data_IF_683468215358
#
_entry.id   IF_683468215358
#
_cell.length_a   1.000
_cell.length_b   1.000
_cell.length_c   1.000
_cell.angle_alpha   90.00
_cell.angle_beta   90.00
_cell.angle_gamma   90.00
#
_symmetry.space_group_name_H-M   'P 1'
#
loop_
_entity.id
_entity.type
_entity.pdbx_description
1 polymer ?
#
# COMPACT_ATOMS: atom_id res chain seq x y z
N UNK A 1 7.09 27.94 -12.10
CA UNK A 1 7.44 27.86 -11.99
C UNK A 1 7.38 27.50 -11.62
N UNK A 2 7.30 27.20 -12.23
CA UNK A 2 7.04 26.15 -12.13
C UNK A 2 6.91 26.70 -11.73
N UNK A 3 6.87 26.09 -12.04
CA UNK A 3 7.07 25.53 -11.74
C UNK A 3 6.67 25.29 -11.77
N UNK A 4 6.50 25.83 -11.87
CA UNK A 4 6.28 25.77 -11.70
C UNK A 4 6.14 25.12 -11.01
N UNK A 5 6.53 25.17 -11.93
CA UNK A 5 5.87 24.30 -11.77
C UNK A 5 6.01 24.21 -11.57
N UNK A 6 5.31 24.53 -12.04
CA UNK A 6 5.26 24.56 -11.59
C UNK A 6 5.19 23.80 -11.70
N UNK A 7 5.47 24.04 -12.17
CA UNK A 7 5.68 24.08 -12.31
C UNK A 7 5.93 23.54 -12.17
N UNK A 8 6.15 22.81 -12.23
CA UNK A 8 6.73 22.62 -11.93
C UNK A 8 7.03 22.45 -12.40
N UNK A 9 6.62 22.00 -13.14
CA UNK A 9 7.07 22.24 -12.71
C UNK A 9 8.48 21.32 -13.31
N UNK A 10 8.29 21.23 -13.39
CA UNK A 10 8.92 20.91 -14.03
C UNK A 10 9.77 20.72 -14.46
N UNK A 11 10.14 20.65 -14.70
CA UNK A 11 11.31 19.86 -15.08
C UNK A 11 11.59 19.11 -15.10
N UNK A 12 11.57 18.68 -15.54
CA UNK A 12 12.21 18.54 -15.28
C UNK A 12 13.18 17.90 -15.86
N UNK A 13 12.12 17.97 -16.03
CA UNK A 13 13.16 16.96 -17.45
C UNK A 13 13.03 15.75 -16.91
N UNK A 14 12.67 14.44 -18.27
CA UNK A 14 12.98 13.17 -17.60
C UNK A 14 13.65 12.62 -16.71
N UNK A 15 14.22 12.95 -16.34
CA UNK A 15 15.19 12.87 -15.17
C UNK A 15 14.60 12.61 -14.07
N UNK A 16 13.46 13.54 -13.72
CA UNK A 16 13.06 13.49 -12.44
C UNK A 16 11.87 12.47 -12.51
N UNK A 17 11.59 11.84 -13.07
CA UNK A 17 10.50 10.89 -13.24
C UNK A 17 10.89 9.46 -12.82
N UNK A 18 12.50 9.66 -13.62
CA UNK A 18 13.78 8.39 -13.00
C UNK A 18 13.38 8.28 -11.34
N UNK A 19 13.99 9.46 -10.99
CA UNK A 19 13.96 9.78 -9.30
C UNK A 19 12.58 9.10 -8.84
N UNK A 20 11.53 9.05 -8.76
CA UNK A 20 10.26 8.96 -8.44
C UNK A 20 10.35 7.54 -7.99
N UNK A 21 9.67 7.15 -6.64
CA UNK A 21 9.61 5.56 -6.31
C UNK A 21 9.20 4.48 -6.68
N UNK A 22 7.61 5.28 -7.35
CA UNK A 22 6.89 4.51 -7.97
C UNK A 22 6.48 5.06 -9.41
N UNK A 23 6.26 3.93 -10.14
CA UNK A 23 6.01 3.63 -11.58
C UNK A 23 5.14 3.35 -12.43
N UNK A 24 3.54 3.64 -11.48
CA UNK A 24 2.28 3.59 -11.88
C UNK A 24 1.83 2.12 -11.11
N UNK A 25 2.65 1.71 -10.66
CA UNK A 25 2.01 0.66 -9.60
C UNK A 25 0.80 0.67 -8.82
N UNK A 26 0.01 -0.75 -8.52
CA UNK A 26 -1.25 -0.06 -8.30
C UNK A 26 -1.14 -0.29 -6.65
N UNK A 27 -1.63 0.27 -5.67
CA UNK A 27 -1.46 0.12 -4.12
C UNK A 27 -2.42 -0.08 -4.05
N UNK A 28 -3.11 -1.11 -3.55
CA UNK A 28 -4.46 -0.49 -2.15
C UNK A 28 -4.05 -0.64 -0.54
N UNK A 29 -4.34 0.47 -0.45
CA UNK A 29 -4.70 0.70 0.83
C UNK A 29 -5.61 0.55 1.75
N UNK A 30 -5.29 0.35 2.88
CA UNK A 30 -6.80 -0.69 3.83
C UNK A 30 -6.28 -0.12 4.41
N UNK A 31 -7.50 0.60 5.99
CA UNK A 31 -7.30 1.06 7.01
C UNK A 31 -8.43 1.82 7.22
N UNK A 32 -9.51 1.44 8.23
CA UNK A 32 -10.21 2.04 9.09
C UNK A 32 -10.42 3.59 9.29
N UNK A 33 -9.41 3.67 9.68
CA UNK A 33 -8.95 5.11 9.80
C UNK A 33 -8.78 6.26 8.28
N UNK A 34 -10.14 6.62 8.00
CA UNK A 34 -10.44 7.41 6.47
C UNK A 34 -8.52 8.29 6.35
N UNK A 35 -9.12 9.20 7.67
CA UNK A 35 -7.76 10.22 7.42
C UNK A 35 -6.36 9.38 7.02
N UNK A 36 -5.84 8.35 7.69
CA UNK A 36 -4.56 8.18 7.13
C UNK A 36 -5.07 7.31 5.59
N UNK A 37 -6.15 6.86 5.35
CA UNK A 37 -5.92 6.14 4.39
C UNK A 37 -5.69 7.36 2.86
N UNK A 38 -6.78 8.68 3.36
CA UNK A 38 -6.68 9.43 2.94
C UNK A 38 -4.92 10.40 2.28
N UNK A 39 -4.79 10.20 3.70
CA UNK A 39 -2.90 10.96 3.20
C UNK A 39 -2.45 9.74 2.83
N UNK A 40 -2.03 9.18 3.07
CA UNK A 40 -1.24 7.93 2.19
C UNK A 40 -1.66 7.79 0.99
N UNK A 41 -2.76 7.74 0.35
CA UNK A 41 -2.93 7.78 -1.26
C UNK A 41 -2.51 8.88 -1.42
N UNK A 42 -2.78 10.31 -0.93
CA UNK A 42 -2.30 11.39 -1.62
C UNK A 42 -0.76 11.47 -1.83
N UNK A 43 -0.16 11.10 -0.29
CA UNK A 43 0.99 10.52 -0.38
C UNK A 43 1.80 9.98 -1.58
N UNK A 44 1.39 8.55 -1.94
CA UNK A 44 1.79 7.82 -3.02
C UNK A 44 1.64 7.80 -4.04
N UNK A 45 0.60 8.59 -4.52
CA UNK A 45 0.46 8.94 -5.50
C UNK A 45 1.21 10.43 -6.33
N UNK A 46 1.22 11.42 -4.98
CA UNK A 46 2.81 12.04 -5.36
C UNK A 46 3.73 11.63 -6.00
N UNK A 47 4.26 10.49 -5.11
CA UNK A 47 5.27 9.47 -5.77
C UNK A 47 5.58 9.08 -7.04
N UNK A 48 4.79 9.11 -7.49
CA UNK A 48 4.20 8.11 -9.30
C UNK A 48 3.65 6.38 -9.10
N UNK A 49 2.76 6.35 -8.14
CA UNK A 49 1.99 4.99 -7.55
C UNK A 49 0.79 5.16 -7.93
N UNK A 50 -0.06 4.93 -8.40
CA UNK A 50 -1.08 4.59 -8.58
C UNK A 50 -2.54 4.36 -6.95
N UNK A 51 -3.24 4.56 -6.88
CA UNK A 51 -3.40 4.08 -5.80
C UNK A 51 -5.23 3.85 -5.38
N UNK A 52 -5.78 2.96 -4.98
CA UNK A 52 -7.19 2.48 -4.28
C UNK A 52 -7.04 2.49 -3.02
N UNK A 53 -8.10 3.23 -2.69
CA UNK A 53 -8.64 2.66 -1.07
C UNK A 53 -9.41 1.79 -0.88
N UNK A 54 -9.47 1.34 0.77
CA UNK A 54 -10.95 0.58 0.90
C UNK A 54 -10.78 1.12 2.80
N UNK A 55 -11.37 1.25 3.53
CA UNK A 55 -11.83 1.39 4.38
C UNK A 55 -12.15 0.36 5.41
N UNK A 56 -12.02 -0.89 4.97
CA UNK A 56 -12.13 -2.36 5.78
C UNK A 56 -12.29 -3.44 4.49
N UNK A 57 -12.13 -4.86 5.52
CA UNK A 57 -12.00 -5.94 4.28
C UNK A 57 -12.46 -6.30 3.36
N UNK A 58 -14.08 -6.13 3.56
CA UNK A 58 -15.13 -6.23 2.66
C UNK A 58 -15.08 -5.29 1.27
N UNK A 59 -15.21 -4.04 1.54
CA UNK A 59 -15.46 -2.93 0.81
C UNK A 59 -13.35 -3.27 0.04
N UNK A 60 -12.21 -3.82 0.68
CA UNK A 60 -11.47 -4.00 0.20
C UNK A 60 -11.72 -5.15 -1.27
N UNK A 61 -12.19 -6.04 -1.04
CA UNK A 61 -12.76 -7.52 -1.96
C UNK A 61 -13.26 -6.80 -3.13
N UNK A 62 -14.42 -6.02 -2.50
CA UNK A 62 -15.23 -5.22 -3.90
C UNK A 62 -14.38 -4.55 -4.78
N UNK A 63 -13.60 -3.13 -4.08
CA UNK A 63 -12.81 -2.58 -4.63
C UNK A 63 -11.98 -3.65 -5.81
N UNK A 64 -11.54 -4.54 -5.46
CA UNK A 64 -10.54 -5.44 -6.42
C UNK A 64 -11.39 -6.08 -6.97
N UNK A 65 -12.33 -6.41 -6.92
CA UNK A 65 -13.67 -7.17 -8.04
C UNK A 65 -13.61 -6.55 -9.25
N UNK A 66 -14.06 -5.06 -8.77
CA UNK A 66 -14.44 -4.05 -9.98
C UNK A 66 -13.01 -3.46 -10.27
N UNK A 67 -11.98 -4.15 -10.02
CA UNK A 67 -10.83 -3.39 -10.97
C UNK A 67 -10.29 -4.16 -12.14
N UNK A 68 -10.23 -3.49 -13.18
CA UNK A 68 -9.60 -4.78 -14.14
C UNK A 68 -8.10 -4.77 -14.35
N UNK A 69 -7.47 -4.04 -13.41
CA UNK A 69 -5.79 -3.88 -13.68
C UNK A 69 -5.46 -4.78 -12.09
N UNK A 70 -4.44 -5.79 -11.94
CA UNK A 70 -4.03 -6.71 -11.31
C UNK A 70 -3.44 -5.17 -10.21
N UNK A 71 -3.88 -5.79 -8.74
CA UNK A 71 -3.07 -5.03 -7.45
C UNK A 71 -1.73 -5.33 -7.38
N UNK A 72 -0.68 -4.44 -7.57
CA UNK A 72 0.80 -5.40 -7.00
C UNK A 72 0.80 -4.91 -5.56
N UNK A 73 0.25 -4.04 -4.96
CA UNK A 73 0.71 -4.39 -3.32
C UNK A 73 -0.72 -3.87 -2.64
N UNK A 74 -0.90 -4.84 -1.50
CA UNK A 74 -1.84 -3.97 -0.87
C UNK A 74 -1.23 -3.77 0.47
N UNK A 75 -1.33 -2.83 1.22
CA UNK A 75 -1.22 -1.99 2.35
C UNK A 75 -2.58 -2.27 3.52
N UNK A 76 -1.70 -2.86 4.02
CA UNK A 76 -3.45 -2.87 4.97
C UNK A 76 -3.47 -2.65 6.97
N UNK A 77 -4.26 -2.73 7.39
CA UNK A 77 -4.02 -2.96 8.58
C UNK A 77 -4.30 -3.90 9.35
N UNK A 78 -3.39 -4.47 10.30
CA UNK A 78 -3.47 -5.96 11.17
C UNK A 78 -4.92 -5.75 11.68
N UNK A 79 -5.51 -4.94 12.31
CA UNK A 79 -6.47 -4.90 13.28
C UNK A 79 -7.36 -4.07 12.62
N UNK A 80 -8.70 -4.67 11.98
CA UNK A 80 -10.09 -3.59 11.51
C UNK A 80 -10.96 -4.14 12.14
N UNK A 81 -12.54 -3.54 11.86
CA UNK A 81 -13.95 -4.30 12.53
C UNK A 81 -13.72 -5.12 11.43
N UNK A 82 -14.57 -6.74 11.66
CA UNK A 82 -14.85 -7.96 10.94
C UNK A 82 -13.94 -8.52 10.64
N UNK A 83 -12.69 -8.00 9.56
CA UNK A 83 -12.50 -8.56 8.91
C UNK A 83 -10.27 -8.05 9.00
N UNK A 84 -9.58 -8.32 9.74
CA UNK A 84 -8.31 -7.81 9.34
C UNK A 84 -8.26 -8.06 8.93
N UNK A 85 -6.12 -7.67 8.20
CA UNK A 85 -5.51 -7.64 7.29
C UNK A 85 -5.27 -8.79 6.72
N UNK A 86 -4.67 -9.87 7.92
CA UNK A 86 -4.49 -11.12 7.71
C UNK A 86 -5.51 -11.99 6.75
N UNK A 87 -6.83 -11.81 7.68
CA UNK A 87 -8.17 -12.84 7.43
C UNK A 87 -8.31 -11.55 5.49
N UNK A 88 -7.91 -10.55 5.17
CA UNK A 88 -8.46 -10.39 3.82
C UNK A 88 -7.37 -10.65 3.16
N UNK A 89 -5.80 -10.75 3.47
CA UNK A 89 -5.26 -11.59 2.76
C UNK A 89 -5.29 -12.63 2.43
N UNK A 90 -5.75 -13.78 3.07
CA UNK A 90 -6.22 -15.32 3.18
C UNK A 90 -7.22 -14.90 2.09
N UNK A 91 -8.22 -14.46 2.26
CA UNK A 91 -9.51 -14.27 1.52
C UNK A 91 -8.80 -14.44 -0.11
N UNK A 92 -8.14 -13.10 -0.20
CA UNK A 92 -7.48 -12.69 -1.41
C UNK A 92 -7.02 -13.93 -1.82
N UNK A 93 -6.36 -14.61 -1.40
CA UNK A 93 -5.55 -15.99 -1.99
C UNK A 93 -6.30 -17.16 -2.09
N UNK A 94 -7.38 -17.61 -1.26
CA UNK A 94 -8.42 -18.49 -1.64
C UNK A 94 -9.29 -17.84 -3.21
N UNK A 95 -8.81 -16.28 -3.51
CA UNK A 95 -9.76 -15.96 -4.95
C UNK A 95 -8.97 -16.14 -6.10
N UNK A 96 -7.18 -16.45 -5.55
CA UNK A 96 -6.41 -16.56 -6.81
C UNK A 96 -5.89 -15.37 -6.78
N UNK A 97 -5.56 -14.19 -6.30
CA UNK A 97 -5.19 -12.67 -5.73
C UNK A 97 -3.95 -12.71 -5.17
N UNK A 98 -2.76 -13.11 -5.31
CA UNK A 98 -1.39 -12.88 -4.53
C UNK A 98 -0.63 -11.73 -4.54
N UNK A 99 -1.24 -10.80 -4.19
CA UNK A 99 -0.46 -9.23 -4.80
C UNK A 99 0.98 -9.25 -3.64
N UNK A 100 1.75 -7.98 -3.32
CA UNK A 100 2.58 -8.15 -2.72
C UNK A 100 2.04 -7.44 -1.62
N UNK A 101 2.83 -7.63 0.07
CA UNK A 101 1.48 -7.56 1.13
C UNK A 101 2.65 -6.82 2.27
N UNK A 102 2.21 -5.59 2.38
CA UNK A 102 2.77 -4.59 4.16
C UNK A 102 1.40 -4.52 4.78
N UNK A 103 1.63 -5.11 5.88
CA UNK A 103 1.11 -4.92 7.38
C UNK A 103 1.41 -3.70 7.84
N UNK A 104 -0.09 -2.81 8.68
CA UNK A 104 0.21 -1.85 9.50
C UNK A 104 -0.32 -2.06 10.72
N UNK A 105 0.51 -1.88 12.19
CA UNK A 105 -0.02 -1.94 13.44
C UNK A 105 0.32 -0.56 14.16
N UNK A 106 -1.05 -0.52 14.93
CA UNK A 106 -0.86 0.31 15.98
C UNK A 106 -0.70 -0.20 17.62
N UNK A 107 -1.20 -1.56 17.27
CA UNK A 107 -0.97 -2.61 18.38
C UNK A 107 0.34 -3.26 18.48
N UNK A 108 0.46 -3.47 19.85
CA UNK A 108 1.30 -4.83 20.12
C UNK A 108 0.79 -6.05 20.74
N UNK A 109 -0.30 -6.55 19.97
CA UNK A 109 -0.60 -7.21 21.00
C UNK A 109 -0.21 -8.79 20.32
N UNK A 110 0.03 -9.74 21.39
CA UNK A 110 0.75 -10.78 20.27
C UNK A 110 0.21 -11.73 19.64
N UNK A 111 -1.00 -11.75 19.92
CA UNK A 111 -2.01 -12.98 19.74
C UNK A 111 -2.63 -12.39 18.49
N UNK A 112 -3.21 -10.89 17.96
CA UNK A 112 -2.92 -10.86 16.59
C UNK A 112 -2.30 -10.47 15.62
N UNK A 113 -0.90 -10.53 16.15
CA UNK A 113 0.44 -10.27 15.66
C UNK A 113 1.38 -11.39 15.20
N UNK A 114 0.91 -12.16 15.78
CA UNK A 114 1.54 -13.71 15.83
C UNK A 114 1.28 -14.09 14.06
N UNK A 115 0.55 -14.26 13.65
CA UNK A 115 -0.43 -14.61 12.37
C UNK A 115 0.78 -13.61 11.47
N UNK A 116 0.50 -12.84 11.70
CA UNK A 116 1.31 -11.78 10.69
C UNK A 116 2.99 -11.79 10.24
N UNK A 117 3.31 -12.33 11.35
CA UNK A 117 4.78 -12.02 11.84
C UNK A 117 5.04 -13.59 11.39
N UNK A 118 4.48 -14.71 11.16
CA UNK A 118 4.45 -15.82 10.49
C UNK A 118 4.68 -15.84 9.20
N UNK A 119 3.63 -15.00 8.41
CA UNK A 119 3.73 -14.79 7.37
C UNK A 119 5.05 -14.39 6.48
N UNK A 120 5.92 -13.72 7.34
CA UNK A 120 6.95 -13.20 6.28
C UNK A 120 6.77 -11.79 6.07
N UNK A 121 5.40 -11.46 5.73
CA UNK A 121 5.73 -9.94 5.49
C UNK A 121 6.09 -8.98 5.84
N UNK A 122 6.39 -8.04 5.54
CA UNK A 122 6.83 -6.74 6.27
C UNK A 122 5.59 -5.88 6.99
N UNK A 123 5.93 -5.62 8.47
CA UNK A 123 5.42 -5.56 9.22
C UNK A 123 5.34 -3.18 9.93
N UNK A 124 5.20 -2.38 9.31
CA UNK A 124 4.88 -1.13 9.86
C UNK A 124 4.44 -0.81 11.06
N UNK A 125 5.33 -0.14 11.97
CA UNK A 125 4.29 0.08 13.22
C UNK A 125 4.04 1.67 13.68
N UNK A 126 2.73 1.72 13.42
CA UNK A 126 2.48 3.35 13.55
C UNK A 126 2.35 4.10 14.74
N UNK A 127 3.03 5.15 14.49
CA UNK A 127 3.45 6.12 13.29
C UNK A 127 4.52 5.56 12.47
N UNK A 128 4.56 5.35 11.49
CA UNK A 128 5.84 4.87 10.72
C UNK A 128 6.22 6.84 9.50
N UNK A 129 7.02 7.08 8.96
CA UNK A 129 7.42 7.88 8.15
C UNK A 129 7.45 7.42 6.61
N UNK A 130 6.94 8.45 6.18
CA UNK A 130 6.57 7.84 4.34
C UNK A 130 8.26 7.66 4.04
N UNK A 131 9.13 7.36 4.23
CA UNK A 131 10.60 6.94 4.01
C UNK A 131 10.58 5.89 3.86
N UNK A 132 9.94 5.57 5.28
CA UNK A 132 9.77 4.05 5.53
C UNK A 132 9.11 3.28 4.79
N UNK A 133 7.88 3.59 4.34
CA UNK A 133 7.19 3.03 3.73
C UNK A 133 7.14 2.88 2.72
N UNK A 134 8.20 3.61 1.83
CA UNK A 134 8.75 4.02 0.81
C UNK A 134 9.77 2.53 0.70
N UNK A 135 10.85 2.41 1.49
CA UNK A 135 11.47 1.73 1.48
C UNK A 135 11.24 0.13 1.21
N UNK A 136 9.98 -0.03 2.28
CA UNK A 136 9.57 -1.13 2.28
C UNK A 136 8.10 -1.96 1.35
N UNK A 137 8.31 -0.92 0.73
CA UNK A 137 7.13 -0.72 -0.74
C UNK A 137 7.91 -0.82 -2.03
N UNK A 138 9.12 -0.43 -1.98
CA UNK A 138 9.77 -1.03 -3.14
C UNK A 138 10.73 -2.27 -3.13
N UNK A 139 10.90 -2.82 -1.82
CA UNK A 139 11.49 -4.02 -1.36
C UNK A 139 10.25 -5.18 -2.07
N UNK A 140 8.93 -4.64 -1.77
CA UNK A 140 8.28 -5.75 -1.67
C UNK A 140 7.89 -5.55 -3.04
N UNK A 141 7.52 -4.93 -3.98
CA UNK A 141 7.33 -4.76 -5.55
C UNK A 141 8.73 -4.91 -6.12
N UNK A 142 9.66 -5.09 -5.95
CA UNK A 142 10.67 -5.29 -6.68
C UNK A 142 10.89 -7.27 -6.62
N UNK A 143 10.82 -7.37 -5.61
CA UNK A 143 10.77 -8.72 -5.43
C UNK A 143 9.43 -9.42 -6.26
N UNK A 144 8.52 -9.25 -6.24
CA UNK A 144 7.28 -9.35 -7.54
C UNK A 144 8.00 -9.65 -8.47
N UNK A 145 8.57 -8.92 -9.11
CA UNK A 145 9.07 -8.65 -10.33
C UNK A 145 10.16 -9.28 -10.70
N UNK A 146 10.99 -9.68 -9.84
CA UNK A 146 12.17 -10.86 -9.85
C UNK A 146 13.49 -9.53 -10.07
N UNK A 147 13.33 -8.14 -9.79
CA UNK A 147 14.49 -7.49 -9.71
C UNK A 147 15.61 -7.29 -8.31
#
# INVERSE_FOLDING_TARGET
MAEQHGGPPAPHNGGESLLLPGHGELILVVDDDEKLVKALARMLRSLGFSVLTALNGSEAIEVIRGCSTPIDAVLADVVMPKMGGKDLVDRLATDGVHPGVIYMSGYDDPVQLAPVLKSGAPLLHKPFTLHALVVVLRSVLDKRTGR
#
